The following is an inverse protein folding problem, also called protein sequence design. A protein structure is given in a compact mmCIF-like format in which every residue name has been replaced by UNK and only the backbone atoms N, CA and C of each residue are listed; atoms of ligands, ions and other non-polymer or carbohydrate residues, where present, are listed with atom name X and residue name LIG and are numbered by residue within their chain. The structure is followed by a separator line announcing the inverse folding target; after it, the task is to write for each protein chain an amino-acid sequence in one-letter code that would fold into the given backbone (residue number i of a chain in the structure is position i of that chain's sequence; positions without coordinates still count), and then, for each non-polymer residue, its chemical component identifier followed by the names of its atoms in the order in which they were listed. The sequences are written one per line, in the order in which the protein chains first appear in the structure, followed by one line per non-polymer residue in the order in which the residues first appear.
data_IF_754091180871
#
_entry.id   IF_754091180871
#
_cell.length_a   1.000
_cell.length_b   1.000
_cell.length_c   1.000
_cell.angle_alpha   90.00
_cell.angle_beta   90.00
_cell.angle_gamma   90.00
#
_symmetry.space_group_name_H-M   'P 1'
#
loop_
_entity.id
_entity.type
_entity.pdbx_description
1 polymer ?
#
# COMPACT_ATOMS: atom_id res chain seq x y z
N UNK A 1 -12.72 0.19 -14.20
CA UNK A 1 -11.50 0.30 -14.27
C UNK A 1 -11.39 0.28 -13.14
N UNK A 2 -9.61 -0.17 -12.94
CA UNK A 2 -8.57 -0.02 -11.95
C UNK A 2 -7.17 0.64 -12.48
N UNK A 3 -6.59 1.82 -11.57
CA UNK A 3 -5.40 2.53 -11.83
C UNK A 3 -4.82 2.87 -10.34
N UNK A 4 -3.81 2.56 -11.26
CA UNK A 4 -2.65 2.50 -10.26
C UNK A 4 -1.52 3.99 -10.71
N UNK A 5 -1.32 4.90 -9.35
CA UNK A 5 -0.60 5.64 -9.42
C UNK A 5 0.48 5.42 -8.71
N UNK A 6 1.84 6.37 -9.04
CA UNK A 6 3.35 5.89 -8.20
C UNK A 6 3.17 7.69 -8.13
N UNK A 7 3.26 7.59 -6.54
CA UNK A 7 3.67 8.90 -6.16
C UNK A 7 5.16 9.16 -4.90
N UNK A 8 5.75 10.20 -5.16
CA UNK A 8 6.84 9.98 -4.60
C UNK A 8 6.60 9.96 -3.25
N UNK A 9 7.35 8.99 -2.15
CA UNK A 9 7.12 8.87 -0.87
C UNK A 9 7.01 10.08 -0.02
N UNK A 10 6.58 10.41 0.89
CA UNK A 10 6.32 11.63 1.67
C UNK A 10 6.12 12.94 1.11
N UNK A 11 4.90 12.91 -0.12
CA UNK A 11 4.81 14.38 -1.13
C UNK A 11 3.97 14.67 0.30
N UNK A 12 3.78 16.07 0.48
CA UNK A 12 2.97 17.03 1.50
C UNK A 12 4.04 16.52 2.65
N UNK A 13 4.82 15.62 3.11
CA UNK A 13 5.25 16.02 4.47
C UNK A 13 6.39 15.61 4.46
N UNK A 14 7.44 16.57 4.94
CA UNK A 14 9.00 16.78 4.71
C UNK A 14 9.52 15.56 5.83
N UNK A 15 9.06 15.44 6.96
CA UNK A 15 9.41 14.67 7.70
C UNK A 15 9.75 13.23 7.34
N UNK A 16 8.61 12.68 6.45
CA UNK A 16 8.48 12.03 6.00
C UNK A 16 9.73 11.57 4.30
N UNK A 17 9.61 12.16 3.86
CA UNK A 17 10.86 12.84 3.24
C UNK A 17 12.34 12.39 3.39
N UNK A 18 12.82 12.62 4.24
CA UNK A 18 13.94 13.11 4.85
C UNK A 18 13.64 11.73 5.71
N UNK A 19 13.17 10.88 6.27
CA UNK A 19 13.16 9.33 6.87
C UNK A 19 13.54 8.64 5.55
N UNK A 20 12.80 8.32 4.66
CA UNK A 20 12.51 8.17 3.40
C UNK A 20 13.96 7.87 2.65
N UNK A 21 14.72 9.56 2.12
CA UNK A 21 15.61 9.29 1.96
C UNK A 21 16.98 8.40 2.96
N UNK A 22 17.09 8.48 4.09
CA UNK A 22 17.71 8.32 5.29
C UNK A 22 17.81 6.59 5.55
N UNK A 23 16.46 6.01 5.43
CA UNK A 23 16.37 4.76 5.26
C UNK A 23 16.87 4.01 3.49
N UNK A 24 16.86 4.59 2.38
CA UNK A 24 17.11 4.31 1.23
C UNK A 24 18.44 4.48 0.91
N UNK A 25 19.17 5.51 1.74
CA UNK A 25 20.72 5.90 1.95
C UNK A 25 21.55 4.56 2.75
N UNK A 26 21.08 4.14 4.10
CA UNK A 26 21.30 2.93 4.32
C UNK A 26 21.04 1.74 3.65
N UNK A 27 19.89 1.45 3.03
CA UNK A 27 19.61 0.10 2.39
C UNK A 27 20.34 0.07 1.02
N UNK A 28 20.26 1.33 0.47
CA UNK A 28 21.18 1.38 -0.89
C UNK A 28 22.72 0.45 -0.66
N UNK A 29 23.34 1.08 0.35
CA UNK A 29 24.41 0.72 1.00
C UNK A 29 24.81 -0.29 1.31
N UNK A 30 23.89 -1.02 2.53
CA UNK A 30 23.62 -2.17 2.70
C UNK A 30 23.73 -3.49 1.47
N UNK A 31 22.78 -2.99 0.73
CA UNK A 31 22.53 -3.94 -0.26
C UNK A 31 23.53 -3.89 -1.76
N UNK A 32 24.45 -2.95 -1.67
CA UNK A 32 25.57 -2.64 -2.45
C UNK A 32 24.78 -2.04 -3.85
N UNK A 33 24.00 -1.29 -3.88
CA UNK A 33 23.11 -0.94 -4.97
C UNK A 33 23.09 0.97 -5.27
N UNK A 34 23.08 1.48 -5.95
CA UNK A 34 22.74 2.78 -6.28
C UNK A 34 21.59 3.06 -5.81
N UNK A 35 21.27 4.35 -4.80
CA UNK A 35 19.88 4.91 -4.20
C UNK A 35 18.93 4.96 -5.52
N UNK A 36 17.52 4.86 -5.29
CA UNK A 36 16.80 5.40 -5.97
C UNK A 36 15.36 6.06 -5.43
N UNK A 37 15.02 6.45 -6.17
CA UNK A 37 13.62 7.44 -5.79
C UNK A 37 12.51 6.49 -4.88
N UNK A 38 12.08 6.67 -3.63
CA UNK A 38 11.11 5.84 -3.56
C UNK A 38 9.99 6.38 -3.57
N UNK A 39 9.20 5.22 -3.96
CA UNK A 39 7.61 5.66 -4.19
C UNK A 39 6.71 5.17 -3.58
N UNK A 40 5.70 5.12 -3.26
CA UNK A 40 4.28 4.38 -2.99
C UNK A 40 2.87 4.33 -3.88
N UNK A 41 2.44 3.18 -4.28
CA UNK A 41 1.85 2.94 -5.07
C UNK A 41 0.33 3.39 -4.45
N UNK A 42 -0.73 4.35 -4.90
CA UNK A 42 -2.15 4.54 -4.60
C UNK A 42 -3.00 3.68 -5.96
N UNK A 43 -4.05 3.60 -5.28
CA UNK A 43 -4.82 2.58 -6.28
C UNK A 43 -6.45 3.44 -6.18
N UNK A 44 -6.69 3.60 -7.59
CA UNK A 44 -8.27 4.07 -8.01
C UNK A 44 -8.78 3.24 -8.33
N UNK A 45 -10.16 2.91 -7.90
CA UNK A 45 -11.29 1.70 -8.45
C UNK A 45 -11.99 2.09 -9.01
N UNK A 46 -12.44 2.40 -10.38
CA UNK A 46 -14.26 2.72 -10.57
C UNK A 46 -15.08 1.49 -10.98
N UNK A 47 -15.89 1.65 -9.95
CA UNK A 47 -17.32 0.86 -10.76
C UNK A 47 -18.93 1.10 -10.74
N UNK A 48 -19.59 0.77 -11.79
CA UNK A 48 -20.57 1.37 -12.40
C UNK A 48 -20.79 2.68 -12.01
N UNK A 49 -19.73 3.43 -12.64
CA UNK A 49 -20.18 4.84 -12.12
C UNK A 49 -19.51 5.47 -10.95
N UNK A 50 -18.97 4.75 -9.88
CA UNK A 50 -18.87 5.44 -8.59
C UNK A 50 -17.56 5.02 -8.66
N UNK A 51 -16.62 6.11 -8.22
CA UNK A 51 -15.16 6.44 -8.10
C UNK A 51 -14.64 5.61 -6.46
N UNK A 52 -14.39 4.78 -5.89
CA UNK A 52 -13.51 4.10 -4.76
C UNK A 52 -12.39 4.01 -4.48
N UNK A 53 -12.11 4.62 -3.63
CA UNK A 53 -10.71 4.79 -3.33
C UNK A 53 -10.14 3.86 -2.36
N UNK A 54 -8.64 3.69 -2.55
CA UNK A 54 -8.06 2.47 -1.84
C UNK A 54 -6.78 2.81 -1.09
N UNK A 55 -7.12 3.12 0.19
CA UNK A 55 -6.20 4.13 1.25
C UNK A 55 -5.37 3.34 2.65
N UNK A 56 -4.26 3.74 2.71
CA UNK A 56 -3.54 3.19 3.93
C UNK A 56 -2.96 4.77 4.76
N UNK A 57 -3.76 5.20 5.85
CA UNK A 57 -2.98 6.16 6.71
C UNK A 57 -3.25 5.81 8.29
N UNK A 58 -2.63 6.74 8.89
CA UNK A 58 -2.35 6.67 10.71
C UNK A 58 -4.35 6.99 10.44
N UNK A 59 -4.48 6.27 11.95
CA UNK A 59 -5.99 6.34 12.91
C UNK A 59 -6.01 7.58 13.37
N UNK A 60 -6.92 8.56 12.71
CA UNK A 60 -6.95 10.38 13.48
C UNK A 60 -8.24 10.04 14.91
N UNK A 61 -9.31 9.30 14.87
CA UNK A 61 -9.91 8.91 16.01
C UNK A 61 -10.76 7.87 15.91
N UNK A 62 -11.43 7.21 17.06
CA UNK A 62 -12.33 6.16 16.59
C UNK A 62 -13.27 5.76 15.98
N UNK A 63 -13.86 6.70 14.76
CA UNK A 63 -15.18 6.80 13.91
C UNK A 63 -14.68 6.01 12.84
N UNK A 64 -13.73 4.94 12.75
CA UNK A 64 -13.15 4.23 11.28
C UNK A 64 -14.65 3.98 10.79
N UNK A 65 -15.95 3.50 10.91
CA UNK A 65 -16.75 3.00 10.46
C UNK A 65 -17.09 4.25 9.17
N UNK A 66 -17.07 5.42 9.31
CA UNK A 66 -17.48 6.49 8.90
C UNK A 66 -16.57 6.64 7.76
N UNK A 67 -15.40 6.55 7.77
CA UNK A 67 -14.36 6.62 6.98
C UNK A 67 -14.32 5.10 6.15
N UNK A 68 -15.01 4.11 6.12
CA UNK A 68 -14.90 2.94 5.00
C UNK A 68 -13.87 1.97 5.69
N UNK A 69 -13.13 1.81 6.65
CA UNK A 69 -12.22 1.46 7.54
C UNK A 69 -12.40 -0.69 7.26
N UNK A 70 -11.45 -1.10 6.60
CA UNK A 70 -11.84 -2.38 6.39
C UNK A 70 -10.63 -3.23 7.13
N UNK A 71 -9.49 -2.45 7.36
CA UNK A 71 -8.63 -3.57 8.05
C UNK A 71 -8.13 -2.36 8.91
N UNK A 72 -7.53 -2.69 10.36
CA UNK A 72 -6.20 -2.12 11.30
C UNK A 72 -5.54 -3.23 11.71
N UNK A 73 -4.21 -2.30 11.38
CA UNK A 73 -2.86 -3.00 12.11
C UNK A 73 -2.00 -2.47 13.10
N UNK A 74 -1.41 -2.89 13.62
CA UNK A 74 -0.02 -2.21 14.83
C UNK A 74 1.00 -1.28 14.00
N UNK A 75 1.66 -0.45 14.41
CA UNK A 75 2.67 0.77 14.00
C UNK A 75 3.98 0.56 14.61
N UNK A 76 5.39 -0.01 14.27
CA UNK A 76 6.41 -0.67 14.64
C UNK A 76 6.53 -1.51 16.00
N UNK A 77 5.61 -1.30 16.60
CA UNK A 77 5.47 -2.90 17.84
C UNK A 77 4.28 -3.19 17.81
N UNK A 78 3.96 -4.65 18.04
CA UNK A 78 2.55 -4.87 18.03
C UNK A 78 1.88 -4.87 19.40
N UNK A 79 2.55 -4.69 20.54
CA UNK A 79 1.92 -4.36 21.84
C UNK A 79 1.80 -2.91 21.71
N UNK A 80 2.27 -1.92 20.84
CA UNK A 80 2.25 -0.56 20.95
C UNK A 80 1.10 -0.05 20.05
N UNK A 81 0.34 -1.49 19.79
CA UNK A 81 -0.82 -1.31 18.99
C UNK A 81 -2.15 -1.46 19.67
N UNK A 82 -2.05 -1.41 21.13
CA UNK A 82 -2.93 -1.28 22.04
C UNK A 82 -3.30 0.63 22.60
N UNK A 83 -2.24 1.31 21.86
CA UNK A 83 -2.40 2.83 21.55
C UNK A 83 -2.94 3.68 20.19
N UNK A 84 -3.98 4.01 20.27
CA UNK A 84 -4.52 4.57 18.64
C UNK A 84 -2.79 5.04 17.87
N UNK A 85 -2.71 6.05 18.43
CA UNK A 85 -1.45 6.32 17.75
C UNK A 85 0.28 5.69 17.12
N UNK A 86 -0.27 4.32 17.59
CA UNK A 86 0.84 3.20 16.88
C UNK A 86 -0.06 2.40 16.54
N UNK A 87 -1.43 2.67 15.08
CA UNK A 87 -2.64 2.05 14.43
C UNK A 87 -2.29 2.19 13.00
N UNK A 88 -2.42 1.48 12.33
CA UNK A 88 -3.08 2.12 10.68
C UNK A 88 -4.06 1.41 10.76
N UNK A 89 -4.89 2.02 9.95
CA UNK A 89 -6.43 1.87 8.82
C UNK A 89 -5.88 1.56 7.59
N UNK A 90 -6.51 0.22 7.02
CA UNK A 90 -6.91 0.58 5.61
C UNK A 90 -8.58 0.54 5.18
N UNK A 91 -8.49 1.68 4.62
CA UNK A 91 -9.97 2.30 3.98
C UNK A 91 -10.51 2.07 2.56
N UNK A 92 -11.40 1.83 2.41
CA UNK A 92 -11.98 1.79 0.95
C UNK A 92 -13.28 2.30 1.48
N UNK A 93 -13.39 3.49 0.66
CA UNK A 93 -14.82 4.72 0.30
C UNK A 93 -15.70 5.06 -0.54
N UNK A 94 -16.54 4.71 -1.35
CA UNK A 94 -16.92 5.70 -2.35
C UNK A 94 -16.88 7.37 -2.14
N UNK A 95 -15.82 7.64 -3.19
CA UNK A 95 -16.00 9.28 -3.59
C UNK A 95 -14.69 9.73 -2.76
N UNK A 96 -13.74 9.11 -2.12
CA UNK A 96 -12.92 9.63 -0.94
C UNK A 96 -11.92 10.15 -1.76
N UNK A 97 -10.64 10.92 -1.41
CA UNK A 97 -9.56 11.35 -1.82
C UNK A 97 -8.62 10.93 -1.29
N UNK A 98 -7.26 10.97 -2.49
CA UNK A 98 -5.93 10.39 -2.01
C UNK A 98 -5.67 12.38 -1.77
N UNK A 99 -4.60 12.26 -1.13
CA UNK A 99 -4.51 13.83 -0.79
C UNK A 99 -2.90 14.10 -1.46
N UNK A 100 -2.35 13.02 -1.15
CA UNK A 100 -1.34 13.43 -2.28
C UNK A 100 -1.14 12.62 -3.53
N UNK A 101 -2.62 12.69 -3.70
CA UNK A 101 -2.42 12.16 -5.47
C UNK A 101 -2.09 13.02 -6.49
N UNK A 102 -2.24 14.74 -6.55
CA UNK A 102 -1.47 15.02 -7.19
C UNK A 102 -0.01 15.77 -7.29
N UNK A 103 0.79 14.79 -6.43
CA UNK A 103 1.64 14.46 -6.62
C UNK A 103 2.24 13.57 -7.44
N UNK A 104 1.78 12.45 -7.94
CA UNK A 104 1.58 11.33 -8.51
C UNK A 104 2.58 11.74 -9.79
N UNK A 105 3.74 10.64 -10.66
CA UNK A 105 4.39 11.26 -11.40
C UNK A 105 4.02 10.30 -12.51
N UNK A 106 3.60 11.36 -13.70
CA UNK A 106 2.92 10.98 -15.16
C UNK A 106 1.67 10.15 -14.93
N UNK A 107 0.68 9.58 -16.13
CA UNK A 107 -0.39 9.39 -16.26
C UNK A 107 -0.43 8.24 -15.37
N UNK A 108 -2.05 8.04 -14.82
CA UNK A 108 -2.58 6.54 -13.70
C UNK A 108 -2.12 5.78 -15.04
N UNK A 109 -1.13 4.45 -14.16
CA UNK A 109 -1.28 3.13 -15.23
C UNK A 109 -2.66 2.26 -14.93
N UNK A 110 -3.08 2.24 -16.27
CA UNK A 110 -4.24 1.63 -16.16
C UNK A 110 -4.00 -0.19 -15.80
N UNK A 111 -4.32 -0.62 -15.24
CA UNK A 111 -4.34 -2.37 -14.56
C UNK A 111 -5.26 -2.83 -15.27
N UNK A 112 -6.38 -2.76 -15.43
CA UNK A 112 -7.55 -3.01 -16.32
C UNK A 112 -8.93 -2.49 -16.26
N UNK A 113 -9.65 -2.31 -17.49
CA UNK A 113 -10.71 -1.99 -17.71
C UNK A 113 -11.89 -3.23 -17.35
N UNK A 114 -11.60 -4.50 -16.82
CA UNK A 114 -12.44 -5.41 -16.28
C UNK A 114 -13.73 -5.01 -14.83
N UNK A 115 -14.71 -4.78 -15.22
CA UNK A 115 -15.74 -4.67 -14.30
C UNK A 115 -15.47 -5.80 -12.90
N UNK A 116 -15.12 -7.12 -13.80
CA UNK A 116 -14.80 -8.64 -12.85
C UNK A 116 -13.81 -8.25 -11.76
N UNK A 117 -12.70 -7.59 -12.51
CA UNK A 117 -11.67 -7.65 -11.89
C UNK A 117 -11.69 -6.55 -10.50
N UNK A 118 -12.29 -5.38 -11.19
CA UNK A 118 -12.37 -4.34 -10.26
C UNK A 118 -13.35 -4.89 -9.16
N UNK A 119 -14.59 -5.64 -9.10
CA UNK A 119 -14.99 -5.89 -7.64
C UNK A 119 -13.97 -7.26 -7.22
N UNK A 120 -13.50 -7.99 -7.88
CA UNK A 120 -12.40 -8.82 -7.00
C UNK A 120 -11.31 -8.01 -5.95
N UNK A 121 -10.69 -7.00 -6.92
CA UNK A 121 -10.04 -5.66 -6.37
C UNK A 121 -10.55 -5.20 -5.08
N UNK A 122 -11.47 -4.56 -4.79
CA UNK A 122 -12.70 -4.19 -3.85
C UNK A 122 -12.66 -5.64 -2.85
N UNK A 123 -12.88 -6.16 -3.11
CA UNK A 123 -13.22 -7.56 -2.14
C UNK A 123 -11.78 -7.97 -1.41
N UNK A 124 -11.04 -8.19 -2.21
CA UNK A 124 -8.85 -8.54 -1.38
C UNK A 124 -9.30 -7.90 -0.73
N UNK A 125 -9.21 -5.69 -0.83
CA UNK A 125 -8.89 -5.13 -0.21
C UNK A 125 -9.40 -5.52 1.96
N UNK A 126 -10.96 -5.78 1.31
CA UNK A 126 -11.57 -6.32 2.77
C UNK A 126 -10.87 -7.73 3.38
N UNK A 127 -9.59 -8.39 2.34
CA UNK A 127 -9.43 -9.30 3.47
C UNK A 127 -7.61 -9.12 3.32
N UNK A 128 -7.05 -8.14 3.60
CA UNK A 128 -5.62 -7.87 3.76
C UNK A 128 -5.35 -8.31 5.36
N UNK A 129 -4.04 -8.83 4.89
CA UNK A 129 -3.73 -9.30 6.50
C UNK A 129 -3.36 -7.82 7.17
N UNK A 130 -3.18 -8.17 8.50
CA UNK A 130 -2.40 -6.53 9.26
C UNK A 130 -1.14 -6.44 10.00
N UNK A 131 -0.28 -7.55 9.71
CA UNK A 131 0.79 -7.78 9.73
C UNK A 131 1.31 -6.12 11.11
N UNK A 132 2.27 -6.30 11.58
CA UNK A 132 2.46 -4.61 12.38
C UNK A 132 3.50 -4.25 10.81
N UNK A 133 2.95 -2.94 10.62
CA UNK A 133 4.02 -1.96 9.67
C UNK A 133 5.07 -1.65 10.04
N UNK A 134 6.00 -1.51 9.14
CA UNK A 134 7.37 -1.77 9.23
C UNK A 134 8.40 -2.07 9.88
N UNK A 135 7.52 -3.50 10.13
CA UNK A 135 8.09 -4.81 10.28
C UNK A 135 8.13 -6.10 8.99
N UNK A 136 8.74 -6.74 9.10
CA UNK A 136 8.98 -8.02 8.33
C UNK A 136 8.54 -9.20 9.01
N UNK A 137 7.31 -9.12 9.49
CA UNK A 137 6.77 -10.59 10.03
C UNK A 137 6.05 -11.39 9.62
N UNK A 138 6.25 -11.22 8.16
CA UNK A 138 6.22 -12.29 7.11
C UNK A 138 7.27 -12.61 6.79
N UNK A 139 8.71 -12.38 6.94
CA UNK A 139 9.83 -13.04 6.36
C UNK A 139 10.22 -13.22 5.05
N UNK A 140 9.78 -12.23 4.09
CA UNK A 140 9.84 -11.82 3.15
C UNK A 140 11.00 -10.71 2.69
N UNK A 141 11.68 -10.46 3.62
CA UNK A 141 13.20 -9.96 3.62
C UNK A 141 12.62 -8.23 3.10
N UNK A 142 11.39 -7.88 3.67
CA UNK A 142 11.16 -6.30 3.61
C UNK A 142 9.74 -6.19 4.40
N UNK A 143 10.14 -5.03 5.09
CA UNK A 143 9.20 -4.62 5.75
C UNK A 143 7.33 -4.54 5.16
N UNK A 144 6.54 -5.07 5.74
CA UNK A 144 5.41 -4.62 5.41
C UNK A 144 5.16 -3.16 5.63
N UNK A 145 4.17 -2.60 4.24
CA UNK A 145 3.82 -0.91 4.41
C UNK A 145 2.72 -0.85 3.26
N UNK A 146 2.27 -0.14 2.63
CA UNK A 146 1.18 0.62 2.16
C UNK A 146 1.19 -0.14 0.62
N UNK A 147 2.20 -0.11 -0.09
CA UNK A 147 3.06 -0.73 -1.08
C UNK A 147 2.20 -2.14 -0.99
N UNK A 148 2.54 -3.07 0.08
CA UNK A 148 2.53 -4.34 0.58
C UNK A 148 1.18 -4.71 0.27
N UNK A 149 -0.12 -4.10 0.95
CA UNK A 149 -1.36 -3.76 0.75
C UNK A 149 -1.57 -3.69 -0.30
N UNK A 150 -1.14 -2.19 -1.39
CA UNK A 150 -1.48 -2.65 -2.77
C UNK A 150 -1.32 -3.70 -3.57
N UNK A 151 0.18 -4.20 -3.44
CA UNK A 151 0.53 -5.25 -4.14
C UNK A 151 -0.07 -6.54 -3.70
N UNK A 152 -0.18 -6.86 -2.20
CA UNK A 152 -1.68 -7.98 -2.11
C UNK A 152 -2.71 -7.92 -2.39
N UNK A 153 -3.26 -7.05 -2.97
CA UNK A 153 -5.10 -6.49 -3.13
C UNK A 153 -4.71 -6.79 -4.85
N UNK A 154 -3.68 -6.72 -5.13
CA UNK A 154 -3.56 -6.71 -6.69
C UNK A 154 -3.47 -8.17 -7.13
N UNK A 155 -2.45 -8.75 -6.56
CA UNK A 155 -2.06 -10.27 -6.78
C UNK A 155 -3.34 -11.38 -6.05
N UNK A 156 -4.26 -10.58 -5.17
CA UNK A 156 -5.14 -11.62 -4.62
C UNK A 156 -6.25 -11.59 -5.34
N UNK A 157 -6.49 -10.28 -6.34
CA UNK A 157 -7.26 -10.01 -7.68
C UNK A 157 -6.95 -10.74 -8.60
N UNK A 158 -6.04 -11.38 -9.06
CA UNK A 158 -5.95 -12.19 -10.25
C UNK A 158 -5.23 -11.62 -11.02
N UNK A 159 -4.30 -10.23 -10.64
CA UNK A 159 -3.68 -8.90 -11.48
C UNK A 159 -2.30 -9.90 -11.66
N UNK A 160 -1.90 -10.09 -13.08
CA UNK A 160 -0.46 -9.83 -13.14
C UNK A 160 0.09 -8.78 -12.53
N UNK A 161 0.70 -9.07 -11.14
CA UNK A 161 1.69 -7.55 -10.92
C UNK A 161 3.14 -8.10 -10.99
N UNK A 162 3.41 -8.93 -11.72
CA UNK A 162 5.15 -8.74 -12.21
C UNK A 162 4.97 -8.05 -13.33
N UNK A 163 3.89 -7.44 -14.47
CA UNK A 163 3.98 -7.22 -15.63
C UNK A 163 4.32 -5.74 -14.39
N UNK A 164 4.06 -5.17 -13.10
CA UNK A 164 4.10 -3.86 -12.79
C UNK A 164 5.69 -3.09 -12.12
N UNK A 165 6.18 -2.78 -13.25
CA UNK A 165 6.99 -1.82 -12.61
C UNK A 165 7.00 -0.17 -12.57
N UNK A 166 7.95 -0.28 -11.65
CA UNK A 166 7.70 1.19 -10.74
C UNK A 166 8.41 2.56 -11.75
N UNK A 167 8.03 3.64 -11.57
CA UNK A 167 8.99 4.82 -12.18
C UNK A 167 10.88 4.45 -12.60
N UNK A 168 11.08 4.32 -13.45
CA UNK A 168 12.62 4.93 -13.74
C UNK A 168 13.50 5.34 -12.88
N UNK A 169 14.18 4.84 -12.24
CA UNK A 169 15.14 4.66 -11.76
C UNK A 169 14.49 4.81 -10.05
N UNK A 170 13.43 4.48 -9.44
CA UNK A 170 12.61 4.57 -8.46
C UNK A 170 12.36 3.12 -7.76
N UNK A 171 11.96 2.95 -6.74
CA UNK A 171 11.50 1.67 -6.10
C UNK A 171 10.35 1.80 -5.01
N UNK A 172 9.60 0.55 -5.11
CA UNK A 172 8.31 0.86 -4.44
C UNK A 172 8.67 -0.40 -2.92
N UNK A 173 9.74 -0.06 -1.67
CA UNK A 173 10.04 -0.60 -0.70
C UNK A 173 8.29 -1.18 -0.40
N UNK A 174 8.68 -2.78 0.12
CA UNK A 174 7.11 -3.45 1.00
C UNK A 174 6.10 -3.96 -0.57
N UNK A 175 6.53 -3.59 -1.57
CA UNK A 175 5.74 -4.31 -2.67
C UNK A 175 6.21 -6.03 -2.88
N UNK A 176 7.30 -6.35 -2.72
CA UNK A 176 7.91 -7.78 -2.67
C UNK A 176 7.17 -7.95 -1.16
N UNK A 177 6.96 -7.79 -0.50
CA UNK A 177 6.09 -8.02 0.92
C UNK A 177 4.99 -8.55 0.77
N UNK A 178 4.42 -7.76 0.21
CA UNK A 178 2.98 -7.67 -0.16
C UNK A 178 2.37 -9.30 -1.22
N UNK A 179 3.71 -9.35 -2.70
CA UNK A 179 3.53 -10.29 -3.00
C UNK A 179 3.51 -11.86 -2.55
N UNK A 180 4.58 -11.92 -1.12
CA UNK A 180 5.11 -13.10 -0.96
C UNK A 180 3.96 -13.11 0.37
N UNK A 181 3.02 -12.36 0.62
CA UNK A 181 2.04 -12.24 1.81
C UNK A 181 0.50 -12.87 0.80
N UNK A 182 0.50 -12.54 -0.38
CA UNK A 182 -0.80 -12.87 -0.93
C UNK A 182 -0.33 -14.24 -1.40
N UNK A 183 0.55 -14.48 -1.86
CA UNK A 183 0.88 -16.12 -2.91
C UNK A 183 1.16 -17.17 -1.60
N UNK A 184 1.28 -16.91 0.09
CA UNK A 184 0.93 -17.55 0.68
C UNK A 184 -0.29 -18.37 0.96
N UNK A 185 -0.05 -19.76 1.37
CA UNK A 185 -1.32 -20.63 1.62
C UNK A 185 -2.44 -20.17 3.22
N UNK A 186 -3.45 -20.12 2.78
CA UNK A 186 -4.41 -19.68 4.30
C UNK A 186 -4.02 -20.64 5.25
N UNK A 187 -3.41 -19.84 6.63
CA UNK A 187 -2.70 -20.80 7.60
C UNK A 187 -3.93 -21.70 8.11
N UNK A 188 -3.76 -22.83 7.93
CA UNK A 188 -5.24 -23.54 8.35
C UNK A 188 -4.61 -23.52 10.27
N UNK A 189 -5.68 -23.08 10.97
CA UNK A 189 -6.26 -23.14 12.22
C UNK A 189 -6.68 -24.82 12.44
#
# INVERSE_FOLDING_TARGET
MVDLYWVPLGAGTPVVQWCGRLFELVMAWWQHRPRNRLFHAALVVEIDGVRVTVEQAPVPDDHGELRGVVATGPVGLRWLGRWRVFRYEVRRWPGGSIPDLDAAVGPPRRITDDPAVARRVLEAVAAVPTPVWGRDEQHAGEMWNSNSVVAWTLDRAGVDVDAIACVAGGRAPGWHAGLVGARRPPMRF
#
